data_IF_603861404352
#
_entry.id   IF_603861404352
#
_cell.length_a   1.000
_cell.length_b   1.000
_cell.length_c   1.000
_cell.angle_alpha   90.00
_cell.angle_beta   90.00
_cell.angle_gamma   90.00
#
_symmetry.space_group_name_H-M   'P 1'
#
loop_
_entity.id
_entity.type
_entity.pdbx_description
1 polymer ?
#
# COMPACT_ATOMS: atom_id res chain seq x y z
N UNK A 1 -32.96 -23.88 -19.94
CA UNK A 1 -31.41 -23.77 -19.77
C UNK A 1 -30.71 -22.57 -19.35
N UNK A 2 -31.32 -21.61 -20.23
CA UNK A 2 -30.57 -20.13 -20.13
C UNK A 2 -30.10 -20.19 -18.87
N UNK A 3 -30.61 -19.87 -17.68
CA UNK A 3 -30.41 -18.82 -16.95
C UNK A 3 -29.46 -19.49 -15.26
N UNK A 4 -29.74 -20.94 -16.05
CA UNK A 4 -28.26 -22.30 -15.14
C UNK A 4 -27.44 -21.51 -15.31
N UNK A 5 -26.62 -20.99 -16.46
CA UNK A 5 -25.37 -20.74 -17.05
C UNK A 5 -25.00 -19.57 -16.18
N UNK A 6 -26.07 -18.27 -15.53
CA UNK A 6 -26.10 -16.66 -15.73
C UNK A 6 -25.75 -17.45 -14.23
N UNK A 7 -26.48 -17.24 -13.40
CA UNK A 7 -26.04 -18.34 -11.73
C UNK A 7 -24.93 -18.56 -11.72
N UNK A 8 -24.17 -20.11 -12.24
CA UNK A 8 -22.75 -20.33 -12.01
C UNK A 8 -22.04 -19.45 -12.18
N UNK A 9 -21.89 -18.29 -13.66
CA UNK A 9 -21.06 -17.43 -14.01
C UNK A 9 -20.66 -16.63 -12.64
N UNK A 10 -22.41 -16.00 -12.41
CA UNK A 10 -22.11 -14.72 -11.22
C UNK A 10 -21.64 -15.34 -9.70
N UNK A 11 -21.60 -16.81 -9.53
CA UNK A 11 -21.30 -17.34 -8.11
C UNK A 11 -19.97 -17.62 -8.34
N UNK A 12 -19.26 -17.85 -9.53
CA UNK A 12 -18.05 -18.28 -9.91
C UNK A 12 -17.10 -16.49 -9.46
N UNK A 13 -17.72 -15.49 -10.24
CA UNK A 13 -16.71 -13.81 -9.79
C UNK A 13 -17.13 -13.92 -8.71
N UNK A 14 -17.94 -13.99 -7.89
CA UNK A 14 -17.95 -13.92 -6.70
C UNK A 14 -17.21 -14.33 -5.47
N UNK A 15 -17.67 -15.91 -6.03
CA UNK A 15 -15.80 -16.42 -5.13
C UNK A 15 -14.53 -15.75 -5.53
N UNK A 16 -14.44 -15.86 -6.80
CA UNK A 16 -13.07 -14.89 -6.97
C UNK A 16 -12.72 -13.78 -6.29
N UNK A 17 -13.73 -13.16 -6.39
CA UNK A 17 -14.02 -11.24 -5.24
C UNK A 17 -13.62 -11.58 -3.96
N UNK A 18 -14.05 -12.73 -3.48
CA UNK A 18 -13.56 -12.83 -1.71
C UNK A 18 -12.83 -13.45 -1.76
N UNK A 19 -12.03 -14.39 -2.68
CA UNK A 19 -10.86 -15.14 -2.53
C UNK A 19 -9.68 -14.23 -2.52
N UNK A 20 -9.87 -12.84 -3.30
CA UNK A 20 -8.73 -12.19 -3.45
C UNK A 20 -8.69 -11.18 -1.91
N UNK A 21 -9.68 -10.22 -1.79
CA UNK A 21 -10.11 -9.52 -0.26
C UNK A 21 -9.50 -10.55 0.81
N UNK A 22 -9.98 -12.24 0.90
CA UNK A 22 -9.49 -12.62 1.85
C UNK A 22 -7.77 -12.85 1.76
N UNK A 23 -7.03 -13.29 0.56
CA UNK A 23 -6.08 -13.52 0.12
C UNK A 23 -4.62 -12.39 1.16
N UNK A 24 -5.78 -10.90 0.91
CA UNK A 24 -4.76 -10.04 1.25
C UNK A 24 -4.91 -9.69 3.00
N UNK A 25 -6.01 -9.83 3.74
CA UNK A 25 -5.82 -9.71 5.15
C UNK A 25 -5.28 -11.29 5.63
N UNK A 26 -5.27 -12.14 5.11
CA UNK A 26 -4.11 -13.66 5.17
C UNK A 26 -2.90 -13.01 4.99
N UNK A 27 -2.25 -12.51 3.67
CA UNK A 27 -0.90 -12.01 4.00
C UNK A 27 -0.30 -10.68 4.93
N UNK A 28 -1.24 -9.93 4.75
CA UNK A 28 -0.77 -9.17 6.06
C UNK A 28 -0.40 -9.73 7.88
N UNK A 29 -1.65 -10.31 8.20
CA UNK A 29 -2.25 -11.31 9.64
C UNK A 29 -0.96 -12.17 9.59
N UNK A 30 -0.53 -12.92 8.59
CA UNK A 30 1.14 -13.90 8.38
C UNK A 30 2.55 -12.89 8.40
N UNK A 31 2.34 -11.75 7.85
CA UNK A 31 3.49 -10.88 8.76
C UNK A 31 3.55 -10.30 9.98
N UNK A 32 1.95 -9.86 10.09
CA UNK A 32 2.44 -9.69 11.89
C UNK A 32 2.64 -10.21 12.99
N UNK A 33 2.04 -11.93 12.42
CA UNK A 33 2.33 -12.39 13.64
C UNK A 33 4.03 -12.99 13.64
N UNK A 34 4.09 -13.10 12.30
CA UNK A 34 6.02 -12.96 11.80
C UNK A 34 6.39 -12.05 12.61
N UNK A 35 6.33 -10.88 12.73
CA UNK A 35 6.98 -9.40 14.15
C UNK A 35 7.06 -10.50 15.05
N UNK A 36 5.90 -10.19 15.85
CA UNK A 36 5.44 -10.92 17.01
C UNK A 36 6.09 -12.14 17.41
N UNK A 37 5.98 -13.21 16.47
CA UNK A 37 7.20 -14.46 17.26
C UNK A 37 8.58 -14.02 16.66
N UNK A 38 9.25 -13.91 17.71
CA UNK A 38 10.72 -13.72 17.47
C UNK A 38 11.23 -13.59 16.34
N UNK A 39 11.90 -12.61 15.96
CA UNK A 39 12.37 -12.17 14.28
C UNK A 39 13.31 -13.13 13.85
N UNK A 40 13.12 -14.01 13.43
CA UNK A 40 14.40 -14.51 12.37
C UNK A 40 14.21 -14.07 11.65
N UNK A 41 15.29 -13.75 10.64
CA UNK A 41 15.41 -13.26 9.28
C UNK A 41 14.63 -14.21 8.57
N UNK A 42 13.77 -12.69 7.81
CA UNK A 42 12.97 -13.26 6.72
C UNK A 42 13.68 -14.39 5.62
N UNK A 43 12.87 -15.58 4.89
CA UNK A 43 13.60 -16.33 4.36
C UNK A 43 13.30 -15.80 2.66
N UNK A 44 14.21 -16.13 1.73
CA UNK A 44 14.34 -15.24 0.48
C UNK A 44 12.96 -15.58 -0.06
N UNK A 45 11.85 -16.47 -0.01
CA UNK A 45 10.52 -16.41 -0.57
C UNK A 45 10.07 -15.57 -0.06
N UNK A 46 9.70 -15.25 1.87
CA UNK A 46 9.15 -14.66 2.24
C UNK A 46 9.42 -13.00 1.99
N UNK A 47 10.81 -12.31 1.77
CA UNK A 47 11.18 -11.20 1.13
C UNK A 47 10.73 -10.91 -0.17
N UNK A 48 10.54 -12.12 -1.21
CA UNK A 48 9.63 -11.72 -2.45
C UNK A 48 8.47 -11.31 -2.66
N UNK A 49 7.77 -12.66 -1.39
CA UNK A 49 6.86 -12.03 -0.88
C UNK A 49 5.93 -10.62 -0.43
N UNK A 50 6.82 -10.39 0.61
CA UNK A 50 6.51 -9.43 1.40
C UNK A 50 6.69 -8.17 0.32
N UNK A 51 7.37 -7.94 -0.65
CA UNK A 51 8.11 -7.08 -1.71
C UNK A 51 6.86 -6.82 -2.88
N UNK A 52 6.30 -8.21 -2.97
CA UNK A 52 4.81 -8.26 -3.85
C UNK A 52 3.78 -7.38 -3.02
N UNK A 53 3.62 -7.46 -1.72
CA UNK A 53 2.43 -7.46 -1.24
C UNK A 53 2.66 -5.67 -1.23
N UNK A 54 3.70 -4.89 -0.93
CA UNK A 54 3.84 -3.99 -0.84
C UNK A 54 3.74 -3.01 -2.25
N UNK A 55 4.09 -3.85 -3.24
CA UNK A 55 3.60 -3.44 -4.69
C UNK A 55 2.34 -3.17 -4.75
N UNK A 56 1.80 -4.43 -4.66
CA UNK A 56 0.47 -4.66 -4.78
C UNK A 56 -0.24 -2.91 -3.73
N UNK A 57 0.11 -3.11 -2.57
CA UNK A 57 -0.32 -2.00 -1.98
C UNK A 57 0.26 -0.33 -2.47
N UNK A 58 1.05 -0.35 -2.97
CA UNK A 58 1.59 1.43 -3.66
C UNK A 58 0.23 1.00 -5.30
N UNK A 59 0.05 -0.32 -6.13
CA UNK A 59 -1.10 0.01 -6.74
C UNK A 59 -2.28 0.48 -6.37
N UNK A 60 -2.81 0.10 -5.05
CA UNK A 60 -4.09 0.70 -4.34
C UNK A 60 -3.95 1.71 -4.13
N UNK A 61 -2.72 2.69 -3.59
CA UNK A 61 -2.76 4.11 -3.69
C UNK A 61 -2.71 5.13 -4.93
N UNK A 62 -1.85 4.16 -5.89
CA UNK A 62 -2.35 4.83 -6.91
C UNK A 62 -3.73 5.06 -7.52
N UNK A 63 -4.48 3.88 -7.88
CA UNK A 63 -5.55 3.81 -7.57
C UNK A 63 -6.74 4.63 -6.82
N UNK A 64 -6.44 4.42 -5.34
CA UNK A 64 -6.88 5.97 -4.59
C UNK A 64 -6.70 7.44 -4.99
N UNK A 65 -5.29 7.48 -5.20
CA UNK A 65 -4.71 8.98 -5.75
C UNK A 65 -5.30 9.22 -6.88
N UNK A 66 -5.74 8.42 -7.73
CA UNK A 66 -5.78 8.72 -9.47
C UNK A 66 -7.74 8.96 -9.38
N UNK A 67 -8.55 8.62 -8.58
CA UNK A 67 -9.95 8.69 -8.19
C UNK A 67 -10.18 9.70 -7.06
N UNK A 68 -8.99 10.25 -5.96
CA UNK A 68 -9.64 11.30 -5.17
C UNK A 68 -9.01 12.68 -6.64
N UNK A 69 -7.92 12.98 -7.07
CA UNK A 69 -7.51 13.65 -7.99
C UNK A 69 -8.40 14.04 -9.06
N UNK A 70 -9.23 12.73 -9.70
CA UNK A 70 -10.20 13.10 -10.93
C UNK A 70 -11.20 13.57 -10.05
N UNK A 71 -11.39 13.51 -9.16
CA UNK A 71 -12.97 13.76 -8.55
C UNK A 71 -12.99 15.30 -7.97
N UNK A 72 -11.34 15.70 -7.64
CA UNK A 72 -11.51 17.04 -7.36
C UNK A 72 -11.15 18.29 -8.27
N UNK A 73 -10.65 17.73 -9.56
CA UNK A 73 -10.40 17.92 -10.38
C UNK A 73 -11.71 18.46 -11.35
N UNK A 74 -12.96 17.45 -11.22
CA UNK A 74 -14.12 17.88 -11.69
C UNK A 74 -15.05 18.22 -10.87
N UNK A 75 -14.64 18.84 -9.60
CA UNK A 75 -15.16 19.41 -9.09
C UNK A 75 -16.58 18.34 -7.60
N UNK A 76 -16.63 17.31 -8.12
CA UNK A 76 -17.70 16.14 -7.29
C UNK A 76 -17.18 15.97 -6.24
N UNK A 77 -15.81 16.52 -5.96
CA UNK A 77 -15.64 16.95 -4.18
C UNK A 77 -14.95 18.51 -4.49
N UNK A 78 -16.27 18.89 -3.40
CA UNK A 78 -16.68 20.35 -3.16
C UNK A 78 -16.03 20.62 -2.19
N UNK A 79 -14.67 21.70 -2.55
CA UNK A 79 -13.81 22.68 -1.45
C UNK A 79 -13.40 23.90 -1.91
N UNK A 80 -13.32 24.60 -1.47
CA UNK A 80 -12.96 26.01 -1.47
C UNK A 80 -11.99 26.03 -2.54
N UNK A 81 -12.08 26.88 -3.30
CA UNK A 81 -10.99 27.14 -4.70
C UNK A 81 -9.33 27.43 -3.74
N UNK A 82 -9.03 27.95 -2.75
CA UNK A 82 -8.25 28.09 -2.16
C UNK A 82 -7.28 27.00 -1.86
N UNK A 83 -8.54 25.80 -0.87
CA UNK A 83 -8.43 24.61 -0.19
C UNK A 83 -8.21 23.59 -1.84
N UNK A 84 -8.06 23.87 -2.85
CA UNK A 84 -8.12 23.21 -4.27
C UNK A 84 -6.54 23.22 -4.15
N UNK A 85 -6.18 24.42 -4.65
CA UNK A 85 -5.04 24.15 -4.64
C UNK A 85 -3.86 23.96 -4.34
N UNK A 86 -4.11 23.51 -2.73
CA UNK A 86 -3.32 23.76 -1.85
C UNK A 86 -3.91 21.67 -1.69
N UNK A 87 -4.55 20.63 -1.96
CA UNK A 87 -4.84 19.59 -1.89
C UNK A 87 -4.29 18.69 -3.85
N UNK A 88 -4.56 19.69 -4.35
CA UNK A 88 -3.61 19.13 -5.64
C UNK A 88 -2.07 19.19 -5.80
N UNK A 89 -1.61 20.56 -4.95
CA UNK A 89 -0.16 20.17 -4.58
C UNK A 89 0.41 18.86 -3.73
N UNK A 90 -0.74 18.58 -2.62
CA UNK A 90 -0.15 17.25 -2.36
C UNK A 90 -0.39 16.15 -2.88
N UNK A 91 -1.70 16.18 -3.27
CA UNK A 91 -1.50 14.54 -4.32
C UNK A 91 -0.56 14.43 -5.57
N UNK A 92 0.19 15.67 -5.82
CA UNK A 92 1.57 15.52 -6.73
C UNK A 92 2.68 14.97 -5.92
N UNK A 93 2.51 15.35 -4.55
CA UNK A 93 3.63 14.54 -3.88
C UNK A 93 3.47 13.65 -3.84
N UNK A 94 2.15 13.35 -3.27
CA UNK A 94 1.99 11.83 -2.81
C UNK A 94 1.82 10.96 -4.14
N UNK A 95 1.79 11.18 -5.51
CA UNK A 95 2.60 10.61 -7.11
C UNK A 95 3.87 10.53 -6.81
N UNK A 96 4.61 11.50 -6.28
CA UNK A 96 6.30 11.05 -6.47
C UNK A 96 6.71 9.96 -5.77
N UNK A 97 6.01 10.37 -4.38
CA UNK A 97 6.02 9.49 -3.61
C UNK A 97 5.88 7.70 -3.77
N UNK A 98 4.62 7.39 -4.32
CA UNK A 98 4.04 6.13 -4.97
C UNK A 98 4.98 5.59 -5.97
N UNK A 99 5.60 6.43 -7.21
CA UNK A 99 6.18 6.27 -8.16
C UNK A 99 7.75 5.72 -7.75
N UNK A 100 8.13 6.58 -6.15
CA UNK A 100 9.44 6.27 -5.84
C UNK A 100 9.54 5.25 -5.25
N UNK A 101 8.73 4.66 -4.74
CA UNK A 101 8.13 3.56 -3.98
C UNK A 101 8.42 2.35 -4.75
N UNK A 102 7.37 2.20 -5.78
CA UNK A 102 7.44 0.79 -6.73
C UNK A 102 8.70 1.08 -7.64
N UNK A 103 9.40 1.88 -7.66
CA UNK A 103 11.21 2.25 -8.47
C UNK A 103 11.74 1.06 -7.34
N UNK A 104 11.76 1.35 -5.97
CA UNK A 104 12.59 0.92 -4.85
C UNK A 104 12.06 -0.58 -4.64
N UNK A 105 10.82 -0.80 -4.82
CA UNK A 105 10.28 -2.10 -5.04
C UNK A 105 11.06 -2.86 -5.82
N UNK A 106 11.21 -2.61 -7.13
CA UNK A 106 11.57 -3.10 -8.28
C UNK A 106 13.02 -3.38 -7.92
N UNK A 107 14.01 -2.45 -7.59
CA UNK A 107 15.25 -2.77 -7.37
C UNK A 107 15.74 -3.35 -5.94
N UNK A 108 14.79 -3.86 -4.88
CA UNK A 108 14.61 -4.49 -4.08
C UNK A 108 14.75 -5.96 -4.31
N UNK A 109 13.37 -6.29 -5.44
CA UNK A 109 13.18 -7.38 -5.81
C UNK A 109 14.80 -8.28 -6.55
N UNK A 110 15.30 -7.80 -7.18
CA UNK A 110 16.85 -7.42 -7.24
C UNK A 110 18.20 -7.78 -6.55
N UNK A 111 17.89 -6.59 -5.85
CA UNK A 111 18.84 -6.58 -4.81
C UNK A 111 18.55 -6.52 -3.40
N UNK A 112 18.07 -7.46 -2.85
CA UNK A 112 17.39 -7.83 -1.83
C UNK A 112 18.33 -6.63 -0.22
N UNK A 113 19.75 -6.85 -0.74
CA UNK A 113 20.97 -6.03 0.28
C UNK A 113 20.76 -4.39 0.20
N UNK A 114 20.20 -4.17 -0.41
CA UNK A 114 20.25 -2.99 -0.66
C UNK A 114 19.70 -1.06 0.47
N UNK A 115 20.62 -1.01 1.25
CA UNK A 115 20.05 -0.67 2.47
C UNK A 115 19.15 1.06 1.96
N UNK A 116 20.13 1.38 1.46
CA UNK A 116 19.55 2.57 0.52
C UNK A 116 18.18 2.71 0.06
N UNK A 117 17.99 1.87 -1.28
CA UNK A 117 16.94 1.60 -1.11
C UNK A 117 15.54 1.21 -0.46
N UNK A 118 15.73 0.27 0.86
CA UNK A 118 15.23 0.25 1.42
C UNK A 118 14.43 0.90 2.52
N UNK A 119 15.73 1.97 2.91
CA UNK A 119 15.17 3.27 3.36
C UNK A 119 14.43 4.34 2.92
N UNK A 120 14.33 4.58 1.40
CA UNK A 120 13.76 5.42 0.50
C UNK A 120 12.91 4.62 0.57
N UNK A 121 12.30 3.14 0.34
CA UNK A 121 10.89 3.06 0.32
C UNK A 121 9.91 2.58 1.47
N UNK A 122 10.98 2.55 2.96
CA UNK A 122 10.06 2.61 4.14
C UNK A 122 10.13 4.68 4.36
N UNK A 123 10.63 5.09 3.90
CA UNK A 123 10.17 6.50 3.88
C UNK A 123 8.70 6.67 2.90
N UNK A 124 8.76 6.46 1.41
CA UNK A 124 7.95 6.26 0.48
C UNK A 124 6.23 6.09 1.13
N UNK A 125 6.51 4.90 2.21
CA UNK A 125 5.34 4.00 2.27
C UNK A 125 4.72 4.96 3.27
N UNK A 126 5.81 5.40 4.53
CA UNK A 126 5.64 6.21 6.05
C UNK A 126 4.74 7.58 5.53
N UNK A 127 5.54 8.09 4.42
CA UNK A 127 4.84 9.55 4.16
C UNK A 127 3.71 9.19 3.72
N UNK A 128 3.04 8.28 2.80
CA UNK A 128 1.40 7.90 1.86
C UNK A 128 1.08 7.74 3.25
N UNK A 129 1.08 6.77 4.09
CA UNK A 129 0.15 6.44 5.45
C UNK A 129 0.06 8.00 6.17
N UNK A 130 1.15 8.89 6.24
CA UNK A 130 0.85 9.96 6.87
C UNK A 130 -0.25 11.03 6.11
N UNK A 131 0.01 11.27 4.93
CA UNK A 131 -0.95 11.76 4.15
C UNK A 131 -2.41 11.17 3.66
N UNK A 132 -2.57 10.06 3.86
CA UNK A 132 -3.37 9.07 3.08
C UNK A 132 -4.65 9.52 4.94
N UNK A 133 -3.92 9.32 5.80
CA UNK A 133 -4.22 9.61 7.16
C UNK A 133 -5.40 10.97 7.48
N UNK A 134 -4.67 12.05 6.99
CA UNK A 134 -4.63 13.52 6.59
C UNK A 134 -6.11 13.20 5.94
N UNK A 135 -6.06 12.78 4.57
CA UNK A 135 -7.05 12.42 3.78
C UNK A 135 -8.54 11.91 4.19
N UNK A 136 -8.38 10.57 5.38
CA UNK A 136 -8.98 10.12 5.91
C UNK A 136 -10.46 11.52 6.83
N UNK A 137 -9.02 12.73 7.37
CA UNK A 137 -9.77 13.56 8.13
C UNK A 137 -10.82 14.29 7.72
N UNK A 138 -10.85 14.57 6.41
CA UNK A 138 -11.33 14.80 5.05
C UNK A 138 -12.57 14.26 4.90
N UNK A 139 -14.27 14.28 5.15
CA UNK A 139 -15.64 13.53 5.00
C UNK A 139 -15.54 13.44 3.30
N UNK A 140 -14.87 14.82 2.82
CA UNK A 140 -15.19 14.54 1.29
C UNK A 140 -13.68 13.19 0.48
N UNK A 141 -12.67 13.01 1.20
CA UNK A 141 -11.58 12.41 1.18
C UNK A 141 -11.45 10.87 1.26
N UNK A 142 -11.95 10.98 2.46
CA UNK A 142 -12.54 9.22 3.67
C UNK A 142 -13.29 8.42 2.52
N UNK A 143 -13.89 8.50 1.57
CA UNK A 143 -14.57 7.75 1.09
C UNK A 143 -13.82 7.03 -0.32
N UNK A 144 -13.00 7.75 -0.74
CA UNK A 144 -11.94 7.33 -1.34
C UNK A 144 -10.46 6.56 -1.23
N UNK A 145 -9.99 6.94 0.03
CA UNK A 145 -8.90 6.50 0.91
C UNK A 145 -9.28 5.42 1.65
N UNK A 146 -10.55 5.75 2.72
CA UNK A 146 -11.03 4.24 3.80
C UNK A 146 -9.77 3.74 4.32
N UNK A 147 -9.65 2.56 4.32
CA UNK A 147 -8.79 1.54 4.90
C UNK A 147 -7.40 1.43 4.93
N UNK A 148 -6.84 2.15 3.74
CA UNK A 148 -5.81 2.63 2.89
C UNK A 148 -5.05 3.13 3.50
N UNK A 149 -5.34 4.23 4.71
CA UNK A 149 -4.00 4.97 5.21
C UNK A 149 -3.32 3.82 6.89
N UNK A 150 -4.39 3.21 7.00
CA UNK A 150 -3.76 2.31 8.19
C UNK A 150 -3.16 1.32 8.10
N UNK A 151 -3.56 0.63 6.67
CA UNK A 151 -2.91 -0.48 6.14
C UNK A 151 -1.68 -0.29 5.86
N UNK A 152 -1.29 1.11 5.26
CA UNK A 152 0.14 1.76 4.91
C UNK A 152 0.81 1.46 5.98
N UNK A 153 0.12 1.78 7.11
CA UNK A 153 0.96 2.42 8.23
C UNK A 153 1.12 0.76 8.86
N UNK A 154 0.67 -0.19 8.95
CA UNK A 154 1.02 -1.34 9.44
C UNK A 154 1.47 -2.25 8.26
N UNK A 155 2.04 -1.91 7.20
CA UNK A 155 3.19 -2.11 6.19
C UNK A 155 4.00 -1.45 5.87
N UNK A 156 4.43 -0.43 6.41
CA UNK A 156 5.49 0.64 6.56
C UNK A 156 6.11 -0.12 8.42
N UNK A 157 5.89 0.25 9.00
CA UNK A 157 6.20 0.33 10.53
C UNK A 157 6.10 -1.05 10.97
N UNK A 158 5.19 -2.00 11.61
CA UNK A 158 5.43 -3.51 12.46
C UNK A 158 6.08 -4.06 11.31
N UNK A 159 5.73 -4.10 9.71
CA UNK A 159 5.82 -5.36 9.24
C UNK A 159 7.20 -4.53 8.10
N UNK A 160 7.38 -3.89 7.52
CA UNK A 160 8.54 -3.68 6.50
C UNK A 160 9.64 -3.39 7.21
N UNK A 161 9.91 -2.38 8.54
CA UNK A 161 10.78 -1.87 9.14
C UNK A 161 11.73 -2.61 10.30
N UNK A 162 10.67 -3.59 10.97
CA UNK A 162 11.31 -5.24 11.68
C UNK A 162 11.63 -5.91 10.97
N UNK A 163 10.80 -6.26 9.54
CA UNK A 163 11.34 -7.59 9.16
C UNK A 163 12.14 -7.94 7.77
N UNK A 164 12.39 -6.53 7.77
CA UNK A 164 13.07 -5.82 6.13
C UNK A 164 14.56 -5.22 6.70
N UNK A 165 14.04 -3.89 6.73
CA UNK A 165 15.04 -2.46 7.20
C UNK A 165 15.97 -2.60 8.36
N UNK A 166 15.29 -2.96 9.56
CA UNK A 166 15.85 -3.26 10.86
C UNK A 166 17.29 -4.06 10.30
N UNK A 167 16.47 -5.63 10.15
CA UNK A 167 18.08 -6.62 10.15
C UNK A 167 19.21 -6.61 9.26
N UNK A 168 18.20 -5.40 8.01
CA UNK A 168 19.12 -5.23 7.23
C UNK A 168 20.41 -3.68 7.38
N UNK A 169 19.89 -3.25 8.28
CA UNK A 169 20.81 -2.04 8.97
C UNK A 169 21.65 -2.56 9.84
N UNK A 170 21.27 -3.56 11.08
CA UNK A 170 22.03 -4.60 11.77
C UNK A 170 22.92 -5.22 11.28
N UNK A 171 22.88 -5.78 9.92
CA UNK A 171 23.99 -6.45 8.86
C UNK A 171 25.26 -5.46 8.19
N UNK A 172 24.96 -3.89 8.16
CA UNK A 172 25.76 -3.09 8.03
C UNK A 172 26.77 -2.53 8.99
N UNK A 173 26.49 -2.60 10.59
CA UNK A 173 26.99 -2.22 11.27
C UNK A 173 28.02 -3.12 12.25
N UNK A 174 28.37 -4.23 11.44
CA UNK A 174 28.52 -5.45 11.93
C UNK A 174 30.16 -5.95 10.71
#
# INVERSE_FOLDING_TARGET
>A
MRYRKIVGVGFLVFLGLISFAFAENYSLQYFLAKVTAKPDPLSKKDKVELLNQIERLLENALEAHGKVTHNLQTGEIDIRYQEGDFWISKLKEDLKSINAGKEQVKLLKEKPGHLVGSVRLYKSIKDLSVNFNAYNNIPSFSAFVGDLAPELELWADPVFFHLYLLPLARLKDT
#
